data_IF_611000015917
#
_entry.id   IF_611000015917
#
_cell.length_a   1.000
_cell.length_b   1.000
_cell.length_c   1.000
_cell.angle_alpha   90.00
_cell.angle_beta   90.00
_cell.angle_gamma   90.00
#
_symmetry.space_group_name_H-M   'P 1'
#
loop_
_entity.id
_entity.type
_entity.pdbx_description
1 polymer ?
#
# COMPACT_ATOMS: atom_id res chain seq x y z
N UNK A 1 19.26 10.60 -13.19
CA UNK A 1 17.75 10.56 -12.73
C UNK A 1 17.60 10.01 -11.43
N UNK A 2 17.21 11.11 -10.34
CA UNK A 2 17.71 10.51 -9.02
C UNK A 2 15.81 9.69 -9.38
N UNK A 3 16.06 8.36 -8.64
CA UNK A 3 14.68 7.99 -8.37
C UNK A 3 14.22 8.50 -7.10
N UNK A 4 12.74 8.99 -7.09
CA UNK A 4 12.14 9.95 -6.37
C UNK A 4 12.11 8.88 -4.53
N UNK A 5 12.24 10.19 -3.39
CA UNK A 5 12.40 9.46 -2.56
C UNK A 5 10.89 8.48 -2.22
N UNK A 6 10.96 7.48 -1.51
CA UNK A 6 9.77 6.39 -1.63
C UNK A 6 9.39 6.24 0.39
N UNK A 7 8.85 7.05 1.04
CA UNK A 7 8.78 6.39 2.42
C UNK A 7 8.18 4.65 2.54
N UNK A 8 8.06 4.60 1.62
CA UNK A 8 7.52 2.86 2.13
C UNK A 8 8.39 2.02 2.04
N UNK A 9 9.75 2.27 0.62
CA UNK A 9 10.79 1.54 0.16
C UNK A 9 11.81 1.64 1.44
N UNK A 10 11.90 3.17 2.20
CA UNK A 10 12.59 3.44 3.55
C UNK A 10 12.35 2.34 4.77
N UNK A 11 10.97 2.43 5.09
CA UNK A 11 10.44 1.91 6.21
C UNK A 11 10.79 0.63 5.94
N UNK A 12 10.58 -0.16 4.93
CA UNK A 12 10.60 -1.59 4.64
C UNK A 12 12.40 -2.14 5.15
N UNK A 13 13.24 -0.91 4.21
CA UNK A 13 14.91 -1.59 4.32
C UNK A 13 15.43 -1.24 6.16
N UNK A 14 14.57 -0.43 6.65
CA UNK A 14 15.10 -0.06 7.65
C UNK A 14 14.45 -1.45 8.77
N UNK A 15 13.13 -2.00 8.54
CA UNK A 15 12.70 -3.00 9.47
C UNK A 15 13.06 -4.11 8.82
N UNK A 16 13.84 -4.51 7.73
CA UNK A 16 14.68 -5.81 7.18
C UNK A 16 16.34 -5.57 7.99
N UNK A 17 16.89 -4.24 8.31
CA UNK A 17 17.94 -4.32 8.33
C UNK A 17 18.06 -3.97 9.93
N UNK A 18 16.79 -3.85 10.37
CA UNK A 18 16.85 -4.40 12.47
C UNK A 18 16.85 -5.91 12.32
N UNK A 19 15.86 -6.69 11.82
CA UNK A 19 15.41 -8.36 11.37
C UNK A 19 16.87 -8.90 11.38
N UNK A 20 17.66 -8.39 10.28
CA UNK A 20 19.05 -9.08 9.95
C UNK A 20 19.89 -7.67 9.23
N UNK A 21 20.87 -7.64 10.49
CA UNK A 21 22.07 -6.69 10.05
C UNK A 21 22.95 -7.61 8.89
N UNK A 22 22.70 -8.30 8.75
CA UNK A 22 23.81 -9.37 7.79
C UNK A 22 22.84 -9.37 6.34
N UNK A 23 22.25 -8.22 6.24
CA UNK A 23 21.32 -8.72 4.94
C UNK A 23 21.86 -8.30 3.35
N UNK A 24 21.67 -8.53 2.57
CA UNK A 24 22.76 -8.22 1.20
C UNK A 24 21.70 -7.41 0.38
N UNK A 25 22.80 -6.80 -0.32
CA UNK A 25 21.35 -5.68 -1.28
C UNK A 25 20.78 -6.42 -2.35
N UNK A 26 21.07 -7.76 -2.84
CA UNK A 26 20.42 -8.52 -3.78
C UNK A 26 19.38 -9.23 -3.28
N UNK A 27 19.64 -9.51 -1.92
CA UNK A 27 18.22 -9.68 -1.07
C UNK A 27 17.03 -8.91 -0.79
N UNK A 28 17.30 -7.63 -0.46
CA UNK A 28 16.81 -6.68 -0.02
C UNK A 28 15.66 -5.92 -1.40
N UNK A 29 16.58 -6.02 -2.71
CA UNK A 29 16.22 -5.66 -4.22
C UNK A 29 15.05 -6.62 -4.87
N UNK A 30 15.19 -8.23 -4.76
CA UNK A 30 14.39 -9.01 -4.73
C UNK A 30 13.19 -8.81 -4.20
N UNK A 31 13.22 -8.68 -2.35
CA UNK A 31 12.22 -8.54 -1.68
C UNK A 31 11.31 -6.91 -2.21
N UNK A 32 11.93 -6.38 -2.57
CA UNK A 32 11.51 -4.86 -3.23
C UNK A 32 10.84 -4.72 -4.15
N UNK A 33 11.35 -6.09 -5.20
CA UNK A 33 10.88 -5.75 -6.54
C UNK A 33 11.51 -5.06 -7.15
N UNK A 34 12.90 -4.35 -7.13
CA UNK A 34 13.24 -3.51 -7.82
C UNK A 34 14.97 -3.94 -7.78
N UNK A 35 15.83 -2.93 -9.33
CA UNK A 35 17.17 -3.08 -9.00
C UNK A 35 18.38 -3.16 -8.02
N UNK A 36 18.91 -3.81 -8.35
CA UNK A 36 20.63 -3.75 -6.64
C UNK A 36 20.56 -2.19 -6.79
N UNK A 37 20.76 -1.43 -7.66
CA UNK A 37 20.88 -0.12 -7.75
C UNK A 37 20.19 0.72 -7.19
N UNK A 38 18.56 0.52 -6.98
CA UNK A 38 18.03 1.07 -6.17
C UNK A 38 17.95 1.08 -4.56
N UNK A 39 18.31 -0.17 -4.08
CA UNK A 39 19.03 -0.70 -2.99
C UNK A 39 20.19 0.17 -2.47
N UNK A 40 20.86 -0.38 -3.28
CA UNK A 40 22.07 0.63 -2.99
C UNK A 40 22.18 1.90 -3.15
N UNK A 41 21.00 2.80 -3.78
CA UNK A 41 20.99 4.21 -3.67
C UNK A 41 20.53 4.95 -2.03
N UNK A 42 19.28 4.27 -2.10
CA UNK A 42 18.44 3.80 -0.68
C UNK A 42 19.21 4.02 0.55
N UNK A 43 20.14 2.87 0.72
CA UNK A 43 21.18 2.47 1.89
C UNK A 43 22.22 3.66 1.60
N UNK A 44 22.90 4.12 0.68
CA UNK A 44 24.15 5.48 1.02
C UNK A 44 23.25 6.53 1.06
N UNK A 45 22.11 6.74 0.92
CA UNK A 45 21.54 8.05 1.16
C UNK A 45 21.12 7.67 2.60
N UNK A 46 20.63 6.89 3.21
CA UNK A 46 19.95 6.40 4.38
C UNK A 46 21.74 6.34 5.54
N UNK A 47 22.64 6.39 4.97
CA UNK A 47 23.36 5.90 5.40
C UNK A 47 24.08 7.78 5.84
N UNK A 48 24.16 8.48 4.36
CA UNK A 48 24.44 10.09 4.59
C UNK A 48 23.91 10.50 5.45
N UNK A 49 22.67 10.13 5.66
CA UNK A 49 21.24 10.84 6.52
C UNK A 49 22.03 10.61 8.01
N UNK A 50 22.81 9.47 8.56
CA UNK A 50 23.07 8.66 9.29
C UNK A 50 22.11 7.95 10.10
N UNK A 51 21.12 7.54 9.91
CA UNK A 51 20.04 6.45 10.20
C UNK A 51 20.91 5.20 9.64
N UNK A 52 21.75 5.01 9.19
CA UNK A 52 22.11 3.41 9.24
C UNK A 52 23.83 3.78 8.95
N UNK A 53 24.57 2.95 10.06
CA UNK A 53 26.02 3.02 9.89
C UNK A 53 26.68 1.44 9.00
N UNK A 54 27.40 1.08 8.52
CA UNK A 54 27.87 0.25 7.71
C UNK A 54 29.18 -0.20 8.64
N UNK A 55 29.27 -1.50 8.80
CA UNK A 55 30.95 -1.92 9.22
C UNK A 55 30.64 -3.41 8.24
N UNK A 56 32.51 -3.46 8.39
CA UNK A 56 33.08 -4.89 7.45
C UNK A 56 32.90 -5.58 8.78
N UNK A 57 32.18 -6.73 8.11
CA UNK A 57 31.98 -8.05 8.82
C UNK A 57 33.29 -8.90 8.60
N UNK A 58 33.31 -9.14 7.50
CA UNK A 58 34.79 -9.94 6.44
C UNK A 58 34.70 -9.46 5.32
N UNK A 59 35.58 -9.32 4.80
CA UNK A 59 37.09 -8.96 3.53
C UNK A 59 35.00 -8.80 2.34
N UNK A 60 34.77 -9.21 2.03
CA UNK A 60 33.40 -9.13 1.50
C UNK A 60 32.03 -8.86 2.18
N UNK A 61 31.83 -9.05 3.16
CA UNK A 61 30.44 -8.76 4.03
C UNK A 61 30.36 -7.83 4.85
N UNK A 62 29.41 -7.12 4.31
CA UNK A 62 28.94 -5.93 5.04
C UNK A 62 27.89 -6.20 6.01
N UNK A 63 27.69 -5.55 7.18
CA UNK A 63 27.18 -5.36 7.96
C UNK A 63 26.28 -4.30 8.22
N UNK A 64 24.98 -3.54 8.28
CA UNK A 64 23.92 -2.76 8.61
C UNK A 64 23.30 -2.53 9.75
N UNK A 65 23.94 -1.25 10.39
CA UNK A 65 22.91 -1.37 11.68
C UNK A 65 22.25 0.30 11.52
N UNK A 66 20.89 0.29 12.60
CA UNK A 66 20.23 1.53 12.47
C UNK A 66 20.55 1.89 13.83
N UNK A 67 21.14 3.17 13.53
CA UNK A 67 21.18 3.94 14.69
C UNK A 67 19.51 4.63 15.26
N UNK A 68 20.02 5.19 16.63
CA UNK A 68 19.01 5.81 17.48
C UNK A 68 18.04 6.60 16.68
N UNK A 69 18.52 7.31 16.10
CA UNK A 69 18.15 8.36 15.06
C UNK A 69 17.39 7.62 13.40
N UNK A 70 17.77 6.11 13.12
CA UNK A 70 17.39 5.50 12.23
C UNK A 70 16.24 4.79 12.84
N UNK A 71 15.79 4.27 13.89
CA UNK A 71 15.19 3.93 14.64
C UNK A 71 13.80 5.05 14.86
N UNK A 72 14.03 5.97 15.45
CA UNK A 72 13.21 7.53 15.30
C UNK A 72 12.49 7.24 14.13
N UNK A 73 13.46 7.52 12.93
CA UNK A 73 12.79 7.84 11.84
C UNK A 73 11.81 6.41 11.40
N UNK A 74 12.38 5.34 11.86
CA UNK A 74 11.41 4.03 10.99
C UNK A 74 10.03 4.27 11.82
N UNK A 75 10.06 4.26 13.34
CA UNK A 75 8.96 4.68 13.60
C UNK A 75 7.99 5.79 13.67
N UNK A 76 8.70 6.48 12.90
CA UNK A 76 7.99 8.04 11.91
C UNK A 76 7.34 7.67 11.01
N UNK A 77 7.70 6.70 9.90
CA UNK A 77 7.17 6.18 9.00
C UNK A 77 6.30 5.18 8.86
N UNK A 78 6.42 4.57 10.48
CA UNK A 78 5.33 3.23 10.41
C UNK A 78 3.98 4.23 10.84
N UNK A 79 4.13 4.93 11.66
CA UNK A 79 3.07 5.82 12.03
C UNK A 79 2.21 6.38 10.87
N UNK A 80 3.12 7.16 10.09
CA UNK A 80 2.86 7.76 8.44
C UNK A 80 1.89 7.18 7.83
N UNK A 81 2.66 5.61 7.38
CA UNK A 81 2.45 4.36 6.91
C UNK A 81 0.83 4.39 6.99
N UNK A 82 0.46 4.13 8.42
CA UNK A 82 -0.99 3.40 9.51
C UNK A 82 -1.94 4.80 8.52
N UNK A 83 -1.27 5.95 9.03
CA UNK A 83 -1.85 7.07 9.00
C UNK A 83 -2.62 7.63 7.85
N UNK A 84 -1.76 7.56 6.63
CA UNK A 84 -1.94 7.31 5.59
C UNK A 84 -3.31 6.22 4.74
N UNK A 85 -2.57 4.97 4.99
CA UNK A 85 -3.85 3.63 4.99
C UNK A 85 -5.06 3.97 5.68
N UNK A 86 -4.73 4.35 6.86
CA UNK A 86 -6.41 4.95 7.24
C UNK A 86 -7.48 5.72 6.97
N UNK A 87 -6.32 6.89 5.92
CA UNK A 87 -7.00 8.09 5.32
C UNK A 87 -7.85 7.37 4.07
N UNK A 88 -6.92 6.47 3.38
CA UNK A 88 -6.80 6.30 2.06
C UNK A 88 -8.50 5.14 2.11
N UNK A 89 -8.57 4.25 3.00
CA UNK A 89 -9.82 3.14 3.68
C UNK A 89 -10.78 4.19 3.89
N UNK A 90 -11.19 4.96 4.41
CA UNK A 90 -11.94 6.08 4.86
C UNK A 90 -12.34 6.93 3.88
N UNK A 91 -11.41 7.59 2.81
CA UNK A 91 -11.64 8.04 2.01
C UNK A 91 -12.49 6.77 0.63
N UNK A 92 -11.98 6.09 1.09
CA UNK A 92 -12.40 4.89 -0.71
C UNK A 92 -13.67 4.28 0.25
N UNK A 93 -14.42 4.34 1.49
CA UNK A 93 -15.77 4.05 2.08
C UNK A 93 -16.39 5.31 2.46
N UNK A 94 -15.71 6.38 2.17
CA UNK A 94 -17.33 7.22 2.01
C UNK A 94 -17.81 7.56 0.35
N UNK A 95 -16.00 7.62 -0.44
CA UNK A 95 -17.14 7.37 -2.32
C UNK A 95 -17.94 6.29 -2.37
N UNK A 96 -17.48 5.27 -1.79
CA UNK A 96 -18.17 3.67 -1.89
C UNK A 96 -19.92 4.35 -1.65
N UNK A 97 -20.17 4.63 -0.13
CA UNK A 97 -20.59 4.84 0.28
C UNK A 97 -22.01 6.78 -0.49
N UNK A 98 -21.55 6.86 -1.21
CA UNK A 98 -21.67 7.79 -2.04
C UNK A 98 -22.43 7.28 -3.32
N UNK A 99 -21.36 6.37 -4.00
CA UNK A 99 -21.95 5.50 -4.76
C UNK A 99 -23.11 4.80 -4.85
N UNK A 100 -23.29 4.22 -3.28
CA UNK A 100 -24.59 3.42 -3.05
C UNK A 100 -25.76 3.63 -2.75
N UNK A 101 -25.32 5.56 -2.50
CA UNK A 101 -26.56 6.31 -2.66
C UNK A 101 -27.61 6.43 -3.99
N UNK A 102 -26.69 6.98 -5.09
CA UNK A 102 -26.83 6.86 -6.18
C UNK A 102 -27.41 5.38 -6.96
N UNK A 103 -27.38 4.10 -6.41
CA UNK A 103 -27.48 3.19 -6.45
C UNK A 103 -29.13 3.03 -6.22
N UNK A 104 -29.32 3.17 -4.63
CA UNK A 104 -30.74 3.49 -4.17
C UNK A 104 -31.57 4.09 -4.62
N UNK A 105 -31.11 5.48 -5.16
CA UNK A 105 -31.56 6.42 -5.69
C UNK A 105 -32.48 5.93 -7.01
N UNK A 106 -31.90 4.97 -7.77
CA UNK A 106 -32.36 4.43 -9.18
C UNK A 106 -32.96 3.25 -8.85
N UNK A 107 -33.29 2.83 -8.20
CA UNK A 107 -34.55 1.48 -7.28
C UNK A 107 -33.74 0.45 -7.00
N UNK A 108 -32.15 0.13 -6.59
CA UNK A 108 -31.38 -1.09 -7.04
C UNK A 108 -31.02 -1.26 -5.45
N UNK A 109 -31.33 -2.54 -5.29
CA UNK A 109 -31.14 -3.51 -3.65
C UNK A 109 -29.64 -3.76 -3.84
N UNK A 110 -28.96 -3.96 -5.15
CA UNK A 110 -28.06 -4.76 -5.30
C UNK A 110 -27.07 -4.26 -6.61
N UNK A 111 -25.97 -4.76 -6.11
CA UNK A 111 -24.54 -4.43 -6.99
C UNK A 111 -23.46 -5.74 -7.47
N UNK A 112 -23.17 -5.59 -8.78
CA UNK A 112 -22.06 -6.58 -8.65
C UNK A 112 -20.63 -5.63 -8.13
N UNK A 113 -19.69 -6.15 -7.82
CA UNK A 113 -18.41 -5.84 -7.60
C UNK A 113 -16.95 -6.48 -8.54
N UNK A 114 -16.81 -5.48 -9.51
CA UNK A 114 -15.37 -6.24 -10.08
C UNK A 114 -14.03 -5.60 -9.34
N UNK A 115 -13.23 -6.05 -9.65
CA UNK A 115 -11.98 -5.83 -8.84
C UNK A 115 -11.67 -6.60 -7.53
N UNK A 116 -10.40 -6.86 -7.12
CA UNK A 116 -9.21 -7.59 -6.07
C UNK A 116 -9.26 -6.67 -5.16
N UNK A 117 -8.27 -7.32 -3.93
CA UNK A 117 -7.58 -7.24 -3.19
C UNK A 117 -8.34 -5.88 -1.88
N UNK A 118 -8.02 -5.43 -1.42
CA UNK A 118 -8.35 -4.35 -0.45
C UNK A 118 -9.61 -3.41 -0.71
N UNK A 119 -9.68 -3.07 -2.20
CA UNK A 119 -10.43 -1.39 -2.36
C UNK A 119 -11.84 -2.61 -2.77
N UNK A 120 -11.72 -3.97 -3.19
CA UNK A 120 -13.17 -4.92 -3.63
C UNK A 120 -13.91 -5.23 -1.93
N UNK A 121 -12.64 -5.60 -0.88
CA UNK A 121 -13.16 -5.74 -0.10
C UNK A 121 -14.13 -4.86 0.92
N UNK A 122 -13.35 -3.00 0.52
CA UNK A 122 -14.30 -2.03 1.17
C UNK A 122 -15.50 -1.76 0.55
N UNK A 123 -15.39 -2.17 -1.11
CA UNK A 123 -17.07 -1.77 -1.26
C UNK A 123 -17.70 -2.90 -1.25
N UNK A 124 -16.90 -4.57 -0.44
CA UNK A 124 -17.76 -5.32 0.09
C UNK A 124 -18.51 -5.10 0.98
N UNK A 125 -17.80 -4.84 2.24
CA UNK A 125 -17.82 -4.44 3.78
C UNK A 125 -19.02 -2.95 3.58
N UNK A 126 -18.75 -2.22 2.97
CA UNK A 126 -19.84 -0.81 2.54
C UNK A 126 -21.38 -0.82 1.93
N UNK A 127 -20.95 -2.28 1.09
CA UNK A 127 -22.49 -2.98 0.29
C UNK A 127 -23.40 -3.69 1.94
N UNK A 128 -22.50 -4.51 2.69
CA UNK A 128 -23.31 -4.78 3.71
C UNK A 128 -23.50 -3.96 4.93
N UNK A 129 -23.04 -3.29 5.13
CA UNK A 129 -23.72 -2.01 6.12
C UNK A 129 -24.71 -1.30 5.79
N UNK A 130 -24.53 -1.10 4.00
CA UNK A 130 -25.87 -0.50 3.60
C UNK A 130 -27.02 -0.90 2.92
N UNK A 131 -27.29 -2.52 3.74
CA UNK A 131 -27.94 -3.40 3.00
C UNK A 131 -28.07 -3.76 1.42
N UNK A 132 -27.04 -3.18 1.03
CA UNK A 132 -26.89 -3.35 -0.78
C UNK A 132 -26.53 -4.70 -0.89
N UNK A 133 -26.98 -5.90 -1.62
CA UNK A 133 -26.99 -7.14 -2.15
C UNK A 133 -25.65 -7.22 -2.71
N UNK A 134 -24.20 -7.65 -2.85
CA UNK A 134 -23.62 -7.95 -3.67
C UNK A 134 -24.06 -9.69 -4.24
N UNK A 135 -23.72 -9.56 -5.53
CA UNK A 135 -24.36 -10.61 -6.54
C UNK A 135 -23.81 -10.89 -7.96
N UNK A 136 -23.24 -11.65 -8.56
CA UNK A 136 -22.93 -11.88 -9.79
C UNK A 136 -23.78 -12.04 -10.98
N UNK A 137 -25.21 -11.26 -10.59
CA UNK A 137 -26.16 -11.69 -11.67
C UNK A 137 -25.83 -10.25 -13.02
N UNK A 138 -26.34 -10.36 -13.79
CA UNK A 138 -26.26 -9.38 -15.27
C UNK A 138 -27.27 -8.47 -14.87
N UNK A 139 -27.57 -7.49 -15.31
CA UNK A 139 -28.59 -6.26 -15.11
C UNK A 139 -28.66 -5.47 -14.10
N UNK A 140 -27.54 -5.49 -13.14
CA UNK A 140 -27.14 -4.64 -11.83
C UNK A 140 -26.28 -3.69 -12.23
N UNK A 141 -26.45 -2.89 -11.35
CA UNK A 141 -24.75 -1.40 -11.12
C UNK A 141 -23.61 -2.44 -11.32
N UNK A 142 -22.91 -2.20 -11.41
CA UNK A 142 -21.27 -2.43 -10.94
C UNK A 142 -20.05 -1.37 -10.51
N UNK A 143 -19.99 -1.95 -9.42
CA UNK A 143 -19.13 -1.17 -8.34
C UNK A 143 -17.36 -1.53 -8.86
N UNK A 144 -16.94 -0.93 -9.91
CA UNK A 144 -15.42 -1.21 -10.53
C UNK A 144 -14.68 -1.23 -9.46
N UNK A 145 -13.58 -1.62 -9.14
CA UNK A 145 -12.80 -1.53 -8.29
C UNK A 145 -11.20 -1.18 -8.99
N UNK A 146 -10.27 -0.33 -9.06
CA UNK A 146 -9.53 -0.38 -9.94
C UNK A 146 -8.34 0.48 -9.50
N UNK A 147 -7.61 -0.01 -8.81
CA UNK A 147 -6.22 0.75 -7.95
C UNK A 147 -7.22 1.42 -6.66
N UNK A 148 -6.60 2.81 -6.67
CA UNK A 148 -7.58 3.50 -5.28
C UNK A 148 -8.59 4.25 -5.36
N UNK A 149 -9.51 3.74 -6.75
CA UNK A 149 -10.77 4.27 -7.13
C UNK A 149 -11.73 3.72 -7.47
N UNK A 150 -13.18 4.07 -6.93
CA UNK A 150 -13.85 2.85 -7.16
C UNK A 150 -15.00 3.86 -8.41
N UNK A 151 -15.48 2.98 -9.11
CA UNK A 151 -16.34 3.88 -10.17
C UNK A 151 -17.36 3.19 -10.46
N UNK A 152 -19.00 3.12 -10.60
CA UNK A 152 -20.39 2.93 -10.17
C UNK A 152 -20.63 3.14 -11.86
N UNK A 153 -20.65 1.92 -12.98
CA UNK A 153 -21.18 1.66 -13.59
C UNK A 153 -22.34 1.24 -13.81
N UNK A 154 -23.26 1.57 -14.45
CA UNK A 154 -25.00 1.48 -14.97
C UNK A 154 -24.84 0.03 -16.41
N UNK A 155 -24.96 -0.71 -16.06
CA UNK A 155 -25.48 -2.04 -17.06
C UNK A 155 -27.26 -1.37 -17.81
N UNK A 156 -26.78 -1.06 -19.03
CA UNK A 156 -27.78 -0.81 -20.04
C UNK A 156 -28.58 -2.13 -20.18
N UNK A 157 -30.05 -2.20 -19.70
CA UNK A 157 -31.19 -3.14 -20.32
C UNK A 157 -30.77 -2.76 -21.66
N UNK A 158 -30.69 -3.59 -22.36
CA UNK A 158 -30.67 -4.03 -23.42
C UNK A 158 -32.17 -4.45 -23.45
#
# INVERSE_FOLDING_TARGET
>A
MEPPSDPVRELTLLEQIERDPDVTQASLAALLGVAVGTVNWHLKRLISKGYIKVKRAQRRKLRYIITPEGIALRARLTINYVENSMRLYRRTRQQVRELLLEVKAAGYDRVRIQGDGDIADVCRLTCLEQGIAVVDAAGVPVLDAHGSKVLLLWEVKV
#
